data_IF_767897401153
#
_entry.id   IF_767897401153
#
_cell.length_a   1.000
_cell.length_b   1.000
_cell.length_c   1.000
_cell.angle_alpha   90.00
_cell.angle_beta   90.00
_cell.angle_gamma   90.00
#
_symmetry.space_group_name_H-M   'P 1'
#
loop_
_entity.id
_entity.type
_entity.pdbx_description
1 polymer ?
#
# COMPACT_ATOMS: atom_id res chain seq x y z
N UNK A 1 -11.75 -30.00 23.95
CA UNK A 1 -11.23 -28.70 23.29
C UNK A 1 -12.48 -28.25 22.83
N UNK A 2 -12.65 -26.96 22.77
CA UNK A 2 -13.75 -26.10 22.69
C UNK A 2 -12.99 -25.60 20.94
N UNK A 3 -13.70 -25.43 20.00
CA UNK A 3 -13.44 -24.63 18.66
C UNK A 3 -13.83 -23.25 18.68
N UNK A 4 -12.68 -22.42 18.34
CA UNK A 4 -13.05 -20.60 18.17
C UNK A 4 -12.92 -20.53 16.61
N UNK A 5 -14.04 -19.74 16.79
CA UNK A 5 -13.73 -18.83 15.28
C UNK A 5 -13.30 -18.00 15.12
N UNK A 6 -11.97 -17.92 14.43
CA UNK A 6 -11.04 -16.53 14.03
C UNK A 6 -11.24 -15.86 12.83
N UNK A 7 -11.51 -14.84 12.42
CA UNK A 7 -11.59 -13.91 11.95
C UNK A 7 -10.36 -12.77 12.06
N UNK A 8 -9.61 -12.90 10.50
CA UNK A 8 -7.96 -12.13 10.92
C UNK A 8 -8.33 -10.82 9.47
N UNK A 9 -8.04 -9.57 9.86
CA UNK A 9 -8.18 -8.79 9.19
C UNK A 9 -7.00 -7.81 8.60
N UNK A 10 -6.63 -7.56 7.94
CA UNK A 10 -5.63 -6.49 7.32
C UNK A 10 -6.51 -5.05 6.51
N UNK A 11 -5.99 -4.31 7.55
CA UNK A 11 -6.80 -2.69 6.95
C UNK A 11 -5.23 -2.06 6.29
N UNK A 12 -5.17 -1.88 5.07
CA UNK A 12 -4.24 -1.01 4.51
C UNK A 12 -4.58 0.09 4.38
N UNK A 13 -4.32 0.88 5.00
CA UNK A 13 -4.64 2.54 4.47
C UNK A 13 -3.37 3.51 4.87
N UNK A 14 -3.80 4.64 3.67
CA UNK A 14 -2.44 5.92 3.53
C UNK A 14 -3.62 6.49 3.70
N UNK A 15 -3.28 7.63 3.52
CA UNK A 15 -4.00 9.41 3.57
C UNK A 15 -3.34 9.82 2.34
N UNK A 16 -5.10 10.40 1.58
CA UNK A 16 -4.43 10.96 0.41
C UNK A 16 -3.25 12.53 0.60
N UNK A 17 -2.10 11.92 -0.07
CA UNK A 17 -1.06 12.82 0.07
C UNK A 17 -1.07 13.72 -1.10
N UNK A 18 -1.02 13.71 -2.37
CA UNK A 18 -0.57 14.16 -3.55
C UNK A 18 -1.45 16.36 -2.82
N UNK A 19 0.07 17.06 -3.24
CA UNK A 19 -1.26 18.37 -3.53
C UNK A 19 -1.83 18.84 -4.61
N UNK A 20 -2.58 18.90 -5.16
CA UNK A 20 -3.30 18.64 -5.92
C UNK A 20 -3.23 20.50 -7.01
N UNK A 21 -3.28 20.99 -5.41
CA UNK A 21 -2.28 22.73 -6.21
C UNK A 21 -0.89 22.76 -6.14
N UNK A 22 -0.31 22.12 -5.79
CA UNK A 22 1.33 22.55 -5.88
C UNK A 22 1.65 21.41 -7.45
N UNK A 23 1.26 20.33 -7.26
CA UNK A 23 1.12 19.51 -8.36
C UNK A 23 2.31 18.36 -7.94
N UNK A 24 2.36 18.26 -6.74
CA UNK A 24 3.69 17.32 -5.95
C UNK A 24 3.51 16.58 -5.18
N UNK A 25 3.63 15.01 -5.12
CA UNK A 25 3.77 14.15 -4.02
C UNK A 25 4.33 14.30 -3.06
N UNK A 26 3.99 14.97 -1.29
CA UNK A 26 5.16 15.46 -0.63
C UNK A 26 6.09 14.03 -0.15
N UNK A 27 4.60 12.79 0.37
CA UNK A 27 4.70 11.49 0.97
C UNK A 27 5.76 10.49 0.28
N UNK A 28 6.14 9.95 0.72
CA UNK A 28 6.92 8.37 -0.02
C UNK A 28 5.84 7.52 0.19
N UNK A 29 5.06 7.29 1.08
CA UNK A 29 4.67 6.49 1.85
C UNK A 29 3.53 5.40 0.99
N UNK A 30 2.86 5.99 0.61
CA UNK A 30 1.88 4.92 -0.58
C UNK A 30 3.39 4.24 -1.37
N UNK A 31 4.10 4.55 -2.07
CA UNK A 31 5.24 3.81 -2.98
C UNK A 31 6.00 2.69 -1.81
N UNK A 32 6.47 3.58 -0.77
CA UNK A 32 7.45 2.54 0.11
C UNK A 32 6.74 1.84 0.99
N UNK A 33 5.62 1.63 1.46
CA UNK A 33 4.39 0.78 2.20
C UNK A 33 4.16 -0.36 0.84
N UNK A 34 3.92 -0.01 -0.50
CA UNK A 34 3.33 -0.70 -1.31
C UNK A 34 4.98 -1.99 -2.03
N UNK A 35 5.70 -1.69 -1.89
CA UNK A 35 7.07 -2.22 -2.15
C UNK A 35 7.81 -3.38 -0.88
N UNK A 36 7.65 -2.10 0.31
CA UNK A 36 7.98 -3.21 1.40
C UNK A 36 6.82 -3.90 1.86
N UNK A 37 5.82 -3.74 2.28
CA UNK A 37 5.04 -4.66 3.29
C UNK A 37 3.29 -5.23 2.26
N UNK A 38 2.80 -3.78 1.41
CA UNK A 38 1.51 -4.62 0.98
C UNK A 38 1.75 -5.44 -0.33
N UNK A 39 3.10 -5.87 -1.01
CA UNK A 39 3.07 -6.63 -1.83
C UNK A 39 3.59 -8.01 -0.71
N UNK A 40 4.70 -8.07 0.48
CA UNK A 40 5.16 -9.21 0.62
C UNK A 40 3.58 -9.75 1.87
N UNK A 41 3.09 -8.91 2.44
CA UNK A 41 1.91 -9.45 3.20
C UNK A 41 0.92 -10.39 1.67
N UNK A 42 0.52 -9.83 0.43
CA UNK A 42 -0.24 -10.48 -0.60
C UNK A 42 0.78 -11.93 -0.95
N UNK A 43 1.72 -11.58 -1.42
CA UNK A 43 2.67 -13.21 -1.19
C UNK A 43 2.58 -13.89 -0.72
N UNK A 44 2.53 -13.47 0.75
CA UNK A 44 2.78 -14.47 1.63
C UNK A 44 1.43 -15.57 1.87
N UNK A 45 0.23 -14.76 1.19
CA UNK A 45 -0.86 -15.67 1.00
C UNK A 45 -1.02 -16.68 -0.06
N UNK A 46 0.11 -16.60 -0.99
CA UNK A 46 -0.23 -17.29 -1.70
C UNK A 46 0.57 -18.68 -1.40
N UNK A 47 1.78 -17.87 -0.31
CA UNK A 47 2.86 -19.17 0.08
C UNK A 47 2.14 -20.10 1.04
N UNK A 48 1.15 -19.57 1.71
CA UNK A 48 0.07 -20.40 2.86
C UNK A 48 -0.95 -20.35 2.30
N UNK A 49 -2.16 -21.01 1.56
CA UNK A 49 -3.10 -21.60 0.89
C UNK A 49 -4.09 -21.28 2.32
N UNK A 50 -3.74 -22.11 3.33
CA UNK A 50 -4.23 -22.64 4.43
C UNK A 50 -4.87 -21.42 5.20
N UNK A 51 -3.92 -20.07 5.49
CA UNK A 51 -3.90 -19.10 6.02
C UNK A 51 -5.60 -18.17 5.17
N UNK A 52 -6.12 -18.01 6.12
CA UNK A 52 -7.42 -17.29 5.55
C UNK A 52 -7.31 -15.75 6.23
N UNK A 53 -7.55 -14.91 5.24
CA UNK A 53 -7.70 -13.33 6.08
C UNK A 53 -8.47 -12.68 4.69
N UNK A 54 -8.97 -11.07 5.19
CA UNK A 54 -9.64 -10.55 4.79
C UNK A 54 -8.29 -9.49 4.51
N UNK A 55 -8.22 -8.74 3.39
CA UNK A 55 -7.49 -7.43 3.16
C UNK A 55 -8.33 -6.50 2.54
N UNK A 56 -8.77 -4.81 3.58
CA UNK A 56 -9.59 -4.12 3.05
C UNK A 56 -8.20 -3.29 2.82
N UNK A 57 -8.50 -2.34 1.91
CA UNK A 57 -7.82 -1.67 0.86
C UNK A 57 -8.62 -0.36 0.53
N UNK A 58 -8.35 1.10 1.21
CA UNK A 58 -9.10 1.85 1.61
C UNK A 58 -8.86 2.81 0.29
N UNK A 59 -9.88 3.58 -0.55
CA UNK A 59 -10.12 4.08 -2.16
C UNK A 59 -9.08 5.09 -2.13
N UNK A 60 -8.32 5.73 -0.88
CA UNK A 60 -7.00 6.74 -0.93
C UNK A 60 -6.22 5.95 -1.80
N UNK A 61 -5.43 4.92 -0.74
CA UNK A 61 -4.85 4.13 -1.31
C UNK A 61 -4.80 3.79 -2.69
N UNK A 62 -5.83 2.75 -2.99
CA UNK A 62 -5.97 2.91 -4.50
C UNK A 62 -5.85 3.92 -5.63
N UNK A 63 -6.24 5.04 -5.46
CA UNK A 63 -5.87 5.96 -6.20
C UNK A 63 -4.80 6.30 -6.16
N UNK A 64 -3.85 6.66 -5.22
CA UNK A 64 -2.80 7.14 -5.64
C UNK A 64 -1.79 5.61 -5.44
N UNK A 65 -2.02 4.46 -5.51
CA UNK A 65 -1.61 3.42 -6.38
C UNK A 65 -1.73 3.30 -7.67
N UNK A 66 -2.98 3.59 -8.30
CA UNK A 66 -2.98 3.53 -9.78
C UNK A 66 -2.20 5.06 -10.40
N UNK A 67 -2.10 5.84 -9.50
CA UNK A 67 -1.24 7.19 -9.84
C UNK A 67 0.04 6.53 -10.07
N UNK A 68 0.66 6.01 -9.41
CA UNK A 68 2.19 5.23 -9.56
C UNK A 68 2.09 4.55 -10.62
N UNK A 69 1.38 3.72 -10.68
CA UNK A 69 1.36 3.09 -12.19
C UNK A 69 1.30 3.29 -13.30
N UNK A 70 0.46 4.78 -13.47
CA UNK A 70 0.48 5.76 -14.51
C UNK A 70 1.54 6.42 -14.43
N UNK A 71 2.82 6.67 -13.52
CA UNK A 71 4.07 6.94 -13.87
C UNK A 71 4.22 7.77 -13.22
N UNK A 72 3.28 8.24 -11.43
CA UNK A 72 3.49 8.94 -10.81
C UNK A 72 4.85 9.32 -9.85
N UNK A 73 5.09 9.77 -9.23
CA UNK A 73 6.43 10.21 -8.42
C UNK A 73 6.42 11.01 -7.03
N UNK A 74 6.94 10.69 -5.88
CA UNK A 74 7.41 11.47 -5.06
C UNK A 74 8.37 12.05 -4.96
N UNK A 75 8.50 13.05 -3.91
CA UNK A 75 9.39 13.89 -3.79
C UNK A 75 10.71 13.67 -3.58
N UNK A 76 10.72 12.25 -2.74
CA UNK A 76 11.74 11.76 -2.02
C UNK A 76 12.39 10.58 -3.23
N UNK A 77 11.54 10.20 -3.74
CA UNK A 77 11.86 9.24 -5.24
C UNK A 77 12.57 10.69 -6.30
N UNK A 78 12.40 11.39 -6.75
CA UNK A 78 12.84 12.35 -7.04
C UNK A 78 14.23 12.71 -6.83
N UNK A 79 14.28 12.95 -5.17
CA UNK A 79 15.43 13.52 -4.84
C UNK A 79 16.82 12.33 -4.54
N UNK A 80 16.03 10.86 -4.45
CA UNK A 80 17.19 10.00 -4.66
C UNK A 80 17.66 9.23 -5.99
N UNK A 81 16.68 10.47 -7.28
CA UNK A 81 17.44 9.92 -8.80
C UNK A 81 18.02 10.58 -9.28
N UNK A 82 18.70 12.31 -8.41
CA UNK A 82 19.18 12.99 -8.48
C UNK A 82 20.90 12.06 -8.32
N UNK A 83 21.92 12.62 -9.36
CA UNK A 83 23.36 12.19 -9.27
C UNK A 83 24.10 12.61 -8.06
#
# INVERSE_FOLDING_TARGET
>A
MTSVSLALMWHQHQPYYPDDVAGENPMPWVRLHATKDYLGMALHLEEVPEFRCTINLVPSLLVQLDAYVHGATDRHLRVSRMP
#
